data_IF_871581571613
#
_entry.id   IF_871581571613
#
_cell.length_a   1.000
_cell.length_b   1.000
_cell.length_c   1.000
_cell.angle_alpha   90.00
_cell.angle_beta   90.00
_cell.angle_gamma   90.00
#
_symmetry.space_group_name_H-M   'P 1'
#
loop_
_entity.id
_entity.type
_entity.pdbx_description
1 polymer ?
#
# COMPACT_ATOMS: atom_id res chain seq x y z
N UNK A 1 31.00 31.23 73.88
CA UNK A 1 30.16 30.58 73.61
C UNK A 1 29.73 30.58 72.10
N UNK A 2 30.39 29.45 70.78
CA UNK A 2 30.55 29.53 70.02
C UNK A 2 29.91 28.28 69.37
N UNK A 3 28.39 28.83 68.66
CA UNK A 3 27.46 27.64 68.08
C UNK A 3 28.17 27.35 66.82
N UNK A 4 28.56 25.93 66.37
CA UNK A 4 28.82 25.88 65.01
C UNK A 4 27.56 25.17 64.54
N UNK A 5 27.16 25.43 63.44
CA UNK A 5 25.61 24.86 62.59
C UNK A 5 26.10 24.07 61.84
N UNK A 6 25.60 22.97 62.10
CA UNK A 6 26.20 21.64 60.97
C UNK A 6 25.06 22.30 60.07
N UNK A 7 25.43 22.33 58.75
CA UNK A 7 24.65 22.35 57.69
C UNK A 7 24.54 20.71 57.30
N UNK A 8 23.31 19.75 57.43
CA UNK A 8 23.11 18.84 56.91
C UNK A 8 22.81 19.03 55.26
N UNK A 9 23.65 18.62 54.19
CA UNK A 9 23.64 18.49 52.98
C UNK A 9 22.65 17.27 52.45
N UNK A 10 21.28 17.12 52.74
CA UNK A 10 20.51 16.13 51.85
C UNK A 10 20.66 15.90 50.26
N UNK A 11 21.20 14.94 50.10
CA UNK A 11 21.55 14.35 48.35
C UNK A 11 20.05 14.43 48.49
N UNK A 12 19.53 14.92 47.34
CA UNK A 12 18.12 14.54 47.03
C UNK A 12 18.40 14.10 45.74
N UNK A 13 17.88 12.35 45.67
CA UNK A 13 18.36 11.52 44.48
C UNK A 13 17.17 11.56 43.68
N UNK A 14 17.31 12.89 42.32
CA UNK A 14 16.15 12.60 41.64
C UNK A 14 16.22 11.33 40.76
N UNK A 15 15.01 10.42 41.40
CA UNK A 15 15.17 9.09 40.59
C UNK A 15 14.59 9.75 38.89
N UNK A 16 15.21 10.35 38.22
CA UNK A 16 14.36 10.57 36.68
C UNK A 16 13.86 8.77 35.97
N UNK A 17 12.80 8.45 36.07
CA UNK A 17 12.20 7.62 35.72
C UNK A 17 11.94 7.96 34.00
N UNK A 18 12.62 6.89 33.17
CA UNK A 18 12.67 6.82 32.06
C UNK A 18 11.32 6.34 31.78
N UNK A 19 10.44 6.39 31.57
CA UNK A 19 9.32 6.21 30.77
C UNK A 19 9.77 5.59 29.14
N UNK A 20 10.39 4.47 29.05
CA UNK A 20 10.36 4.40 27.72
C UNK A 20 9.16 4.12 27.46
N UNK A 21 8.21 4.63 26.37
CA UNK A 21 7.40 4.51 25.44
C UNK A 21 7.77 3.37 24.66
N UNK A 22 7.14 2.36 24.75
CA UNK A 22 7.38 0.93 24.21
C UNK A 22 6.33 1.39 22.94
N UNK A 23 6.61 2.42 21.90
CA UNK A 23 5.81 2.37 20.92
C UNK A 23 5.82 1.21 20.02
N UNK A 24 4.68 0.23 20.54
CA UNK A 24 4.31 -0.55 19.91
C UNK A 24 4.28 -0.53 17.75
N UNK A 25 4.95 -0.42 17.56
CA UNK A 25 4.70 -0.29 15.94
C UNK A 25 3.50 -1.05 15.48
N UNK A 26 2.74 -0.52 15.32
CA UNK A 26 1.46 -1.92 14.56
C UNK A 26 1.66 -1.85 13.57
N UNK A 27 1.96 -3.05 13.10
CA UNK A 27 2.49 -3.76 11.73
C UNK A 27 1.67 -3.27 11.34
N UNK A 28 1.31 -2.27 10.37
CA UNK A 28 0.09 -1.71 9.11
C UNK A 28 0.22 -3.79 8.12
N UNK A 29 -0.94 -3.95 8.57
CA UNK A 29 -1.55 -4.85 7.52
C UNK A 29 -1.86 -4.45 6.08
N UNK A 30 -0.82 -5.41 5.37
CA UNK A 30 -0.98 -5.32 3.84
C UNK A 30 -2.40 -5.21 3.35
N UNK A 31 -2.66 -4.20 2.25
CA UNK A 31 -3.82 -4.78 1.45
C UNK A 31 -3.58 -5.35 0.10
N UNK A 32 -4.16 -6.55 -0.07
CA UNK A 32 -3.96 -7.87 -1.29
C UNK A 32 -4.60 -7.87 -1.55
N UNK A 33 -5.35 -7.34 -3.23
CA UNK A 33 -6.31 -7.56 -3.78
C UNK A 33 -6.14 -7.98 -5.35
N UNK A 34 -7.23 -8.87 -5.89
CA UNK A 34 -7.14 -9.10 -7.22
C UNK A 34 -8.29 -8.45 -7.93
N UNK A 35 -7.92 -8.27 -8.85
CA UNK A 35 -8.91 -7.96 -10.17
C UNK A 35 -8.87 -8.34 -11.42
N UNK A 36 -10.68 -9.01 -11.53
CA UNK A 36 -10.56 -10.02 -12.75
C UNK A 36 -11.53 -8.80 -13.68
N UNK A 37 -10.92 -9.12 -15.25
CA UNK A 37 -11.84 -8.16 -16.16
C UNK A 37 -12.00 -9.19 -17.17
N UNK A 38 -13.16 -8.76 -17.88
CA UNK A 38 -13.00 -9.43 -19.03
C UNK A 38 -13.08 -8.00 -20.31
N UNK A 39 -12.14 -7.80 -21.18
CA UNK A 39 -11.84 -6.62 -21.60
C UNK A 39 -12.67 -6.59 -23.20
N UNK A 40 -13.07 -5.53 -24.05
CA UNK A 40 -13.51 -5.81 -25.12
C UNK A 40 -12.44 -6.13 -25.99
N UNK A 41 -12.84 -7.14 -27.24
CA UNK A 41 -11.65 -7.51 -27.72
C UNK A 41 -11.11 -6.46 -28.96
N UNK A 42 -11.86 -5.35 -29.46
CA UNK A 42 -11.41 -4.95 -30.05
C UNK A 42 -10.76 -3.93 -29.77
N UNK A 43 -10.93 -3.49 -28.52
CA UNK A 43 -9.93 -2.46 -27.52
C UNK A 43 -8.69 -3.17 -26.77
N UNK A 44 -8.71 -4.45 -26.93
CA UNK A 44 -7.62 -5.03 -26.27
C UNK A 44 -6.36 -4.67 -26.05
N UNK A 45 -5.83 -3.67 -27.34
CA UNK A 45 -4.50 -3.50 -27.69
C UNK A 45 -4.52 -1.72 -26.91
N UNK A 46 -5.63 -1.23 -26.85
CA UNK A 46 -5.69 -0.03 -26.30
C UNK A 46 -5.41 -0.30 -24.53
N UNK A 47 -6.49 -1.14 -24.39
CA UNK A 47 -6.58 -1.14 -22.98
C UNK A 47 -5.25 -1.55 -21.94
N UNK A 48 -4.38 -2.85 -22.46
CA UNK A 48 -3.51 -3.11 -22.45
C UNK A 48 -2.50 -2.02 -22.18
N UNK A 49 -2.38 -1.21 -23.22
CA UNK A 49 -1.01 0.02 -23.28
C UNK A 49 -1.95 0.93 -21.96
N UNK A 50 -3.08 1.21 -21.56
CA UNK A 50 -3.37 2.36 -20.59
C UNK A 50 -3.08 1.50 -19.36
N UNK A 51 -3.56 0.53 -19.40
CA UNK A 51 -3.13 -0.46 -18.05
C UNK A 51 -1.48 -0.50 -17.61
N UNK A 52 -0.84 -0.97 -18.50
CA UNK A 52 0.93 -0.93 -18.44
C UNK A 52 1.11 0.18 -17.68
N UNK A 53 0.75 1.84 -18.37
CA UNK A 53 1.04 3.31 -18.06
C UNK A 53 0.72 3.44 -16.56
N UNK A 54 -0.60 2.87 -16.04
CA UNK A 54 -0.99 3.57 -14.72
C UNK A 54 -0.35 2.67 -13.85
N UNK A 55 -0.33 0.99 -14.20
CA UNK A 55 0.71 0.30 -13.16
C UNK A 55 2.52 0.78 -13.34
N UNK A 56 2.76 0.80 -14.44
CA UNK A 56 4.32 1.98 -14.35
C UNK A 56 4.52 2.87 -13.24
N UNK A 57 3.26 3.79 -13.05
CA UNK A 57 2.89 4.87 -12.92
C UNK A 57 2.96 4.90 -11.30
N UNK A 58 1.76 4.12 -10.91
CA UNK A 58 2.13 3.63 -9.60
C UNK A 58 2.67 3.12 -9.03
N UNK A 59 3.69 2.39 -9.36
CA UNK A 59 4.48 2.01 -8.73
C UNK A 59 5.81 2.76 -8.86
N UNK A 60 5.56 3.46 -9.73
CA UNK A 60 7.10 4.29 -9.58
C UNK A 60 6.82 5.62 -8.51
N UNK A 61 5.37 6.12 -8.37
CA UNK A 61 5.19 7.54 -7.45
C UNK A 61 4.39 7.35 -6.48
N UNK A 62 4.17 6.50 -6.29
CA UNK A 62 3.41 6.01 -4.94
C UNK A 62 3.85 4.86 -3.83
N UNK A 63 4.38 5.35 -2.68
CA UNK A 63 5.43 4.29 -1.94
C UNK A 63 4.84 3.83 -1.52
N UNK A 64 3.40 3.78 -1.34
CA UNK A 64 2.56 2.52 -1.12
C UNK A 64 1.85 1.72 -1.74
N UNK A 65 2.04 1.92 -3.14
CA UNK A 65 1.96 0.78 -4.19
C UNK A 65 3.16 0.06 -4.16
N UNK A 66 3.00 -1.08 -3.44
CA UNK A 66 4.22 -2.07 -3.61
C UNK A 66 4.24 -2.93 -4.61
N UNK A 67 3.01 -3.66 -5.38
CA UNK A 67 3.70 -4.25 -6.60
C UNK A 67 1.54 -3.92 -7.21
N UNK A 68 1.87 -4.01 -8.50
CA UNK A 68 1.17 -4.27 -8.88
C UNK A 68 1.16 -4.69 -10.50
N UNK A 69 0.78 -6.45 -10.58
CA UNK A 69 1.42 -7.16 -11.57
C UNK A 69 -0.21 -7.03 -12.50
N UNK A 70 -0.15 -7.48 -13.66
CA UNK A 70 -0.99 -7.16 -14.74
C UNK A 70 -0.74 -8.40 -15.41
N UNK A 71 -1.36 -9.31 -15.66
CA UNK A 71 -1.24 -10.60 -17.08
C UNK A 71 -2.69 -10.99 -17.60
N UNK A 72 -2.82 -11.43 -18.88
CA UNK A 72 -3.56 -11.59 -19.23
C UNK A 72 -3.45 -13.01 -19.78
N UNK A 73 -4.35 -14.32 -19.87
CA UNK A 73 -4.65 -15.61 -20.23
C UNK A 73 -4.31 -15.77 -21.75
N UNK A 74 -3.23 -16.53 -21.70
CA UNK A 74 -2.33 -16.87 -23.17
C UNK A 74 -3.65 -17.65 -24.27
N UNK A 75 -4.61 -18.17 -23.93
CA UNK A 75 -5.75 -19.18 -24.69
C UNK A 75 -6.80 -18.06 -24.29
N UNK A 76 -7.04 -17.07 -23.62
CA UNK A 76 -8.18 -16.07 -24.10
C UNK A 76 -7.80 -14.61 -23.72
N UNK A 77 -7.15 -13.97 -24.04
CA UNK A 77 -6.74 -12.54 -24.19
C UNK A 77 -7.33 -11.48 -23.70
N UNK A 78 -8.50 -12.13 -23.97
CA UNK A 78 -9.80 -10.65 -23.04
C UNK A 78 -9.87 -10.60 -21.84
N UNK A 79 -8.81 -12.05 -21.43
CA UNK A 79 -9.20 -11.99 -19.68
C UNK A 79 -8.06 -11.27 -19.07
N UNK A 80 -8.04 -10.24 -18.51
CA UNK A 80 -6.95 -9.93 -17.46
C UNK A 80 -7.02 -10.10 -16.19
N UNK A 81 -5.81 -10.34 -15.39
CA UNK A 81 -5.89 -10.39 -14.06
C UNK A 81 -5.12 -9.60 -13.70
N UNK A 82 -5.17 -8.18 -12.54
CA UNK A 82 -4.52 -7.56 -11.69
C UNK A 82 -4.09 -7.75 -10.26
N UNK A 83 -2.97 -7.96 -10.17
CA UNK A 83 -2.38 -8.58 -8.42
C UNK A 83 -2.28 -7.41 -7.78
N UNK A 84 -2.38 -6.95 -7.32
CA UNK A 84 -2.14 -5.68 -6.49
C UNK A 84 -1.68 -5.92 -4.68
N UNK A 85 -0.72 -4.97 -4.14
CA UNK A 85 0.24 -5.11 -2.83
C UNK A 85 0.11 -3.63 -2.67
N UNK A 86 -0.80 -3.37 -1.56
CA UNK A 86 -0.58 -1.97 -1.06
C UNK A 86 0.07 -2.11 0.77
N UNK A 87 0.77 -0.88 1.19
CA UNK A 87 1.74 -0.81 2.15
C UNK A 87 0.52 -1.24 3.37
N UNK A 88 -1.02 -0.75 3.31
CA UNK A 88 -2.15 -0.45 4.55
C UNK A 88 -3.36 0.28 3.74
N UNK A 89 -4.63 0.48 3.99
CA UNK A 89 -5.64 0.72 3.45
C UNK A 89 -5.43 2.36 3.16
N UNK A 90 -4.72 2.78 4.20
CA UNK A 90 -4.67 4.27 4.14
C UNK A 90 -3.49 4.57 2.54
N UNK A 91 -2.94 3.99 2.22
CA UNK A 91 -2.64 3.63 0.91
C UNK A 91 -3.26 3.34 -0.55
N UNK A 92 -4.08 2.15 -0.50
CA UNK A 92 -4.89 1.55 -1.39
C UNK A 92 -5.94 3.00 -1.31
N UNK A 93 -6.38 3.40 -0.11
CA UNK A 93 -7.10 4.57 -0.46
C UNK A 93 -7.04 6.10 -1.14
N UNK A 94 -5.73 6.47 -1.03
CA UNK A 94 -5.12 7.43 -1.60
C UNK A 94 -4.84 6.75 -3.23
N UNK A 95 -4.51 5.37 -3.10
CA UNK A 95 -4.57 5.14 -4.56
C UNK A 95 -5.25 5.36 -5.68
N UNK A 96 -6.60 5.63 -5.00
CA UNK A 96 -7.83 5.55 -5.71
C UNK A 96 -8.31 7.18 -6.08
N UNK A 97 -7.35 7.96 -5.58
CA UNK A 97 -7.72 9.55 -5.86
C UNK A 97 -6.50 10.08 -6.63
N UNK A 98 -5.31 9.30 -6.96
CA UNK A 98 -4.52 9.81 -7.93
C UNK A 98 -4.91 10.14 -8.87
N UNK A 99 -3.89 11.29 -9.78
CA UNK A 99 -4.14 11.46 -11.14
C UNK A 99 -4.00 10.49 -12.52
N UNK A 100 -3.21 9.56 -12.23
CA UNK A 100 -2.96 8.26 -12.79
C UNK A 100 -3.93 7.23 -12.80
N UNK A 101 -4.43 6.93 -11.77
CA UNK A 101 -5.63 5.95 -11.46
C UNK A 101 -7.21 6.71 -11.77
N UNK A 102 -7.20 7.71 -11.64
CA UNK A 102 -8.28 8.51 -12.50
C UNK A 102 -8.48 8.75 -13.86
N UNK A 103 -7.56 9.17 -14.63
CA UNK A 103 -6.86 8.87 -16.14
C UNK A 103 -7.01 7.34 -16.34
N UNK A 104 -6.43 6.31 -15.89
CA UNK A 104 -6.52 4.84 -16.22
C UNK A 104 -8.66 5.10 -16.58
N UNK A 105 -9.24 5.14 -15.15
CA UNK A 105 -10.51 4.38 -15.03
C UNK A 105 -11.60 5.63 -16.04
N UNK A 106 -10.74 6.64 -16.77
CA UNK A 106 -11.97 7.81 -17.64
C UNK A 106 -11.20 6.45 -18.80
N UNK A 107 -10.29 6.52 -19.02
CA UNK A 107 -9.59 6.31 -20.48
C UNK A 107 -10.38 5.05 -21.30
N UNK A 108 -10.09 3.98 -19.73
CA UNK A 108 -10.49 2.41 -19.86
C UNK A 108 -12.14 2.13 -19.72
N UNK A 109 -13.00 2.83 -19.43
CA UNK A 109 -14.10 2.91 -19.04
C UNK A 109 -15.07 2.02 -19.87
N UNK A 110 -15.39 2.28 -21.10
CA UNK A 110 -15.48 1.93 -22.39
C UNK A 110 -15.38 0.40 -22.90
N UNK A 111 -14.13 0.53 -22.01
CA UNK A 111 -13.43 -1.10 -22.59
C UNK A 111 -13.53 -2.44 -21.90
N UNK A 112 -13.87 -1.58 -20.44
CA UNK A 112 -14.24 -2.90 -19.40
C UNK A 112 -15.32 -3.88 -19.64
N UNK A 113 -15.99 -5.24 -20.32
CA UNK A 113 -17.08 -5.81 -20.21
C UNK A 113 -17.40 -5.66 -18.82
N UNK A 114 -16.56 -6.79 -17.92
CA UNK A 114 -16.95 -7.41 -16.63
C UNK A 114 -15.53 -6.87 -15.93
N UNK A 115 -16.04 -6.70 -14.27
CA UNK A 115 -14.92 -6.26 -13.62
C UNK A 115 -15.36 -6.97 -12.48
N UNK A 116 -14.43 -8.21 -11.86
CA UNK A 116 -14.53 -8.59 -10.30
C UNK A 116 -13.80 -7.87 -9.41
N UNK A 117 -13.78 -7.47 -8.44
CA UNK A 117 -12.52 -7.26 -7.31
C UNK A 117 -12.75 -7.84 -6.39
N UNK A 118 -12.05 -8.53 -6.10
CA UNK A 118 -11.87 -9.61 -4.86
C UNK A 118 -10.57 -9.53 -3.89
N UNK A 119 -11.36 -8.92 -2.58
CA UNK A 119 -10.40 -8.97 -1.37
C UNK A 119 -9.48 -9.97 -0.74
N UNK A 120 -8.48 -10.10 -1.02
CA UNK A 120 -7.94 -11.28 -0.42
C UNK A 120 -6.94 -11.26 0.66
N UNK A 121 -6.69 -12.38 1.51
CA UNK A 121 -5.69 -12.67 3.18
C UNK A 121 -4.69 -13.28 2.37
N UNK A 122 -3.23 -12.85 2.21
CA UNK A 122 -2.18 -13.68 1.54
C UNK A 122 -1.89 -14.87 2.58
N UNK A 123 -2.01 -15.98 2.32
CA UNK A 123 -0.77 -16.99 2.99
C UNK A 123 0.37 -16.93 2.65
N UNK A 124 1.28 -16.43 1.84
CA UNK A 124 2.21 -15.96 1.71
C UNK A 124 2.65 -15.00 0.81
N UNK A 125 3.75 -14.27 0.52
CA UNK A 125 4.32 -12.94 0.14
C UNK A 125 5.58 -13.12 -0.32
N UNK A 126 6.22 -14.37 -0.63
CA UNK A 126 7.93 -13.90 -0.65
C UNK A 126 8.20 -14.08 -2.26
N UNK A 127 8.90 -13.38 -2.90
CA UNK A 127 9.64 -13.17 -3.62
C UNK A 127 11.50 -13.08 -3.48
N UNK A 128 12.29 -13.33 -4.39
CA UNK A 128 13.36 -13.09 -4.38
C UNK A 128 13.85 -11.60 -4.56
N UNK A 129 14.43 -11.35 -4.22
CA UNK A 129 15.21 -9.76 -4.34
C UNK A 129 16.27 -9.84 -5.25
#
# INVERSE_FOLDING_TARGET
>A
MTYTAKFLYGSIFIIALFFQANAIAQEQTKVVRIAKLTIDSVQLEKYKSALKVHAETAVLKEAGVLTLYAVYEKNNPTHVTVFEIYANTDAYTAHLKTPHFLKYKIETKGMVKQLDLIETVPIALESKK
#
